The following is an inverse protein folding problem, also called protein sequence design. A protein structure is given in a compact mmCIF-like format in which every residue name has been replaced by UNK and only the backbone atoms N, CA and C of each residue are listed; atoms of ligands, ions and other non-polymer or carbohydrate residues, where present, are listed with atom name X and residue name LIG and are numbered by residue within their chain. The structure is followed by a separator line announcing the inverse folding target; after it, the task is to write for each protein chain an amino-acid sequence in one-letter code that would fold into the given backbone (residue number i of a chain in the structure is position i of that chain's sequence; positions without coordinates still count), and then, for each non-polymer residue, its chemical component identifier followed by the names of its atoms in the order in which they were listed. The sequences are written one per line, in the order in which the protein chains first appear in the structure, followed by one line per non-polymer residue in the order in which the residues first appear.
data_IF_090391684364
#
_entry.id   IF_090391684364
#
_cell.length_a   1.000
_cell.length_b   1.000
_cell.length_c   1.000
_cell.angle_alpha   90.00
_cell.angle_beta   90.00
_cell.angle_gamma   90.00
#
_symmetry.space_group_name_H-M   'P 1'
#
loop_
_entity.id
_entity.type
_entity.pdbx_description
1 polymer ?
#
# COMPACT_ATOMS: atom_id res chain seq x y z
N UNK A 1 -1.08 6.83 3.97
CA UNK A 1 -1.28 7.53 5.02
C UNK A 1 -2.76 7.94 5.00
N UNK A 2 -3.09 7.76 6.17
CA UNK A 2 -4.45 8.72 6.70
C UNK A 2 -4.06 10.24 6.70
N UNK A 3 -4.29 11.30 6.54
CA UNK A 3 -4.36 12.89 6.25
C UNK A 3 -4.04 13.28 7.87
N UNK A 4 -2.33 13.39 8.16
CA UNK A 4 -2.04 13.91 9.55
C UNK A 4 -1.82 15.52 9.11
N UNK A 5 -2.68 15.67 9.80
CA UNK A 5 -2.66 17.34 9.62
C UNK A 5 -1.44 17.71 10.33
N UNK A 6 -0.58 17.22 11.45
CA UNK A 6 0.92 17.54 11.77
C UNK A 6 1.89 17.55 10.93
N UNK A 7 1.37 16.51 9.88
CA UNK A 7 2.16 16.23 8.83
C UNK A 7 2.20 17.61 7.59
N UNK A 8 0.98 17.72 7.26
CA UNK A 8 0.82 18.96 6.39
C UNK A 8 1.98 20.23 6.78
N UNK A 9 1.78 20.77 8.22
CA UNK A 9 2.32 21.73 8.39
C UNK A 9 3.88 21.23 8.86
N UNK A 10 4.07 20.17 9.40
CA UNK A 10 5.62 19.75 9.53
C UNK A 10 6.64 19.78 8.13
N UNK A 11 5.67 19.36 6.86
CA UNK A 11 5.63 19.68 5.98
C UNK A 11 6.12 20.72 4.82
N UNK A 12 5.40 21.68 5.23
CA UNK A 12 5.21 23.54 5.07
C UNK A 12 6.32 24.05 6.01
N UNK A 13 6.73 23.76 7.10
CA UNK A 13 7.79 24.22 7.48
C UNK A 13 9.41 23.78 7.54
N UNK A 14 9.44 22.24 6.77
CA UNK A 14 10.95 21.90 6.31
C UNK A 14 10.66 22.29 4.67
N UNK A 15 10.10 22.72 4.31
CA UNK A 15 10.30 23.08 3.25
C UNK A 15 10.36 24.60 2.99
N UNK A 16 10.10 25.32 3.86
CA UNK A 16 10.22 26.76 4.06
C UNK A 16 11.64 27.42 4.63
N UNK A 17 11.86 26.82 5.61
CA UNK A 17 12.97 26.38 6.58
C UNK A 17 14.53 26.13 5.55
N UNK A 18 14.41 24.70 4.24
CA UNK A 18 15.14 24.68 3.39
C UNK A 18 15.39 25.66 2.67
N UNK A 19 14.02 26.60 2.22
CA UNK A 19 14.24 27.66 0.65
C UNK A 19 14.59 28.63 2.01
N UNK A 20 14.72 28.96 2.83
CA UNK A 20 15.52 30.22 3.69
C UNK A 20 16.99 29.51 3.68
N UNK A 21 17.39 28.45 4.25
CA UNK A 21 19.20 27.88 4.14
C UNK A 21 19.80 28.10 2.35
N UNK A 22 18.57 27.52 1.35
CA UNK A 22 19.14 27.84 0.59
C UNK A 22 19.10 29.11 -0.07
N UNK A 23 18.82 30.15 0.35
CA UNK A 23 18.94 31.49 0.20
C UNK A 23 20.06 32.26 0.86
N UNK A 24 20.52 31.30 1.82
CA UNK A 24 21.92 31.82 2.89
C UNK A 24 20.74 32.82 3.80
N UNK A 25 19.49 33.24 3.91
CA UNK A 25 18.92 33.60 4.88
C UNK A 25 18.83 33.33 6.14
N UNK A 26 19.14 34.52 7.44
CA UNK A 26 19.67 34.26 8.33
C UNK A 26 18.17 33.56 9.39
N UNK A 27 18.62 32.51 9.55
CA UNK A 27 17.25 31.62 10.61
C UNK A 27 17.68 31.70 12.10
N UNK A 28 15.90 32.59 12.47
CA UNK A 28 15.93 32.53 14.26
C UNK A 28 14.53 32.08 14.29
N UNK A 29 14.75 31.67 15.38
CA UNK A 29 13.24 30.61 15.82
C UNK A 29 13.33 31.46 17.39
N UNK A 30 11.55 31.64 17.17
CA UNK A 30 11.55 31.80 18.69
C UNK A 30 11.01 30.96 20.06
N UNK A 31 10.93 30.36 20.50
CA UNK A 31 10.19 29.20 21.53
C UNK A 31 9.02 28.79 21.01
N UNK A 32 8.11 29.93 20.90
CA UNK A 32 6.78 29.32 20.25
C UNK A 32 7.24 28.58 18.38
N UNK A 33 7.84 28.76 18.05
CA UNK A 33 8.21 28.18 17.09
C UNK A 33 8.79 26.65 16.68
N UNK A 34 9.60 26.33 18.54
CA UNK A 34 10.80 25.37 18.71
C UNK A 34 9.11 24.70 19.08
N UNK A 35 8.02 25.19 19.88
CA UNK A 35 6.95 24.20 20.58
C UNK A 35 6.09 23.92 19.47
N UNK A 36 5.99 24.36 18.28
CA UNK A 36 5.00 24.27 17.44
C UNK A 36 5.54 23.11 16.45
N UNK A 37 6.75 22.81 16.42
CA UNK A 37 7.38 21.53 15.71
C UNK A 37 7.34 20.84 16.17
N UNK A 38 7.78 20.72 17.16
CA UNK A 38 8.05 19.62 18.21
C UNK A 38 6.50 19.29 18.89
N UNK A 39 5.48 19.61 18.48
CA UNK A 39 3.78 19.43 18.88
C UNK A 39 3.96 18.18 17.42
N UNK A 40 3.99 19.06 16.38
CA UNK A 40 3.66 18.88 14.83
C UNK A 40 4.94 17.48 14.85
N UNK A 41 5.94 17.30 15.80
CA UNK A 41 6.73 16.06 15.31
C UNK A 41 6.40 14.89 16.10
N UNK A 42 5.59 14.90 17.19
CA UNK A 42 5.18 14.14 17.97
C UNK A 42 3.95 13.26 17.89
N UNK A 43 3.08 14.38 17.31
CA UNK A 43 1.73 14.17 16.18
C UNK A 43 1.85 13.36 15.16
N UNK A 44 3.25 13.62 14.63
CA UNK A 44 3.38 12.42 13.05
C UNK A 44 4.02 11.71 13.94
N UNK A 45 4.54 11.42 14.65
CA UNK A 45 5.54 10.31 15.33
C UNK A 45 4.66 8.96 15.98
N UNK A 46 3.34 9.64 16.96
CA UNK A 46 2.21 8.60 17.34
C UNK A 46 1.55 8.72 16.16
N UNK A 47 1.66 8.84 14.91
CA UNK A 47 0.16 8.26 14.22
C UNK A 47 1.02 7.46 13.19
N UNK A 48 2.40 7.62 13.28
CA UNK A 48 2.97 6.43 12.12
C UNK A 48 3.47 5.16 12.99
N UNK A 49 3.00 5.31 14.61
CA UNK A 49 4.09 3.89 15.28
C UNK A 49 4.11 2.90 14.30
N UNK A 50 2.59 2.39 13.84
CA UNK A 50 2.36 1.11 13.05
C UNK A 50 3.25 1.25 11.96
N UNK A 51 3.09 2.12 11.39
CA UNK A 51 3.28 2.03 9.77
C UNK A 51 4.73 2.05 9.86
N UNK A 52 5.71 2.81 10.28
CA UNK A 52 7.05 3.37 10.43
C UNK A 52 7.79 3.63 11.61
N UNK A 53 7.66 2.50 12.36
CA UNK A 53 8.26 1.95 13.73
C UNK A 53 9.74 2.78 14.15
N UNK A 54 10.63 2.78 13.44
CA UNK A 54 11.95 3.51 13.40
C UNK A 54 11.76 4.66 13.30
N UNK A 55 10.83 5.46 12.14
CA UNK A 55 10.80 6.75 12.15
C UNK A 55 10.01 7.53 13.42
N UNK A 56 9.15 6.61 14.10
CA UNK A 56 8.54 7.10 15.07
C UNK A 56 9.41 6.98 16.57
N UNK A 57 10.13 6.64 16.67
CA UNK A 57 11.20 6.45 17.96
C UNK A 57 12.40 7.71 17.38
N UNK A 58 12.54 7.54 16.22
CA UNK A 58 13.59 8.64 16.14
C UNK A 58 12.89 10.08 16.02
N UNK A 59 11.86 10.43 15.42
CA UNK A 59 11.39 11.49 15.63
C UNK A 59 11.42 12.45 16.63
N UNK A 60 10.86 12.26 17.70
CA UNK A 60 11.47 12.91 18.95
C UNK A 60 12.69 12.97 19.63
N UNK A 61 13.99 12.66 18.95
CA UNK A 61 15.24 12.28 19.39
C UNK A 61 15.66 13.57 18.72
N UNK A 62 15.19 13.79 17.07
CA UNK A 62 15.66 14.54 15.97
C UNK A 62 15.48 16.18 16.37
N UNK A 63 13.60 15.75 16.82
CA UNK A 63 12.84 17.07 17.17
C UNK A 63 13.52 18.19 18.33
N UNK A 64 14.06 17.31 19.06
CA UNK A 64 15.00 17.55 20.72
C UNK A 64 16.49 18.65 20.11
N UNK A 65 16.98 18.04 19.04
CA UNK A 65 18.49 18.53 18.71
C UNK A 65 18.08 19.07 17.58
N UNK A 66 17.31 19.55 16.70
CA UNK A 66 17.01 20.53 15.66
C UNK A 66 17.41 21.37 16.10
N UNK A 67 17.11 22.68 17.71
CA UNK A 67 17.06 23.66 17.60
C UNK A 67 17.80 23.81 19.03
N UNK A 68 19.04 24.73 18.52
CA UNK A 68 20.14 24.96 20.01
C UNK A 68 19.53 26.34 20.59
N UNK A 69 19.34 26.66 21.85
CA UNK A 69 19.01 27.83 22.43
C UNK A 69 20.39 28.59 22.94
N UNK A 70 20.35 29.67 22.01
CA UNK A 70 20.84 31.06 22.30
C UNK A 70 20.91 31.79 23.18
N UNK A 71 20.19 31.93 24.16
CA UNK A 71 19.53 33.17 25.30
C UNK A 71 18.18 33.71 24.43
N UNK A 72 17.92 34.58 25.39
CA UNK A 72 16.99 35.57 25.35
C UNK A 72 15.66 34.98 24.70
N UNK A 73 15.32 33.98 24.76
CA UNK A 73 13.89 33.23 24.31
C UNK A 73 14.15 32.91 22.30
N UNK A 74 16.07 33.30 22.50
CA UNK A 74 16.19 32.82 20.51
C UNK A 74 16.43 31.21 20.23
N UNK A 75 16.45 30.94 19.41
CA UNK A 75 17.09 29.71 18.98
C UNK A 75 17.73 29.39 17.58
N UNK A 76 18.72 28.76 17.20
CA UNK A 76 19.04 28.70 15.75
C UNK A 76 18.92 27.07 15.77
N UNK A 77 18.84 27.03 14.03
CA UNK A 77 18.93 25.76 13.71
C UNK A 77 19.98 25.16 13.92
N UNK A 78 20.18 23.87 14.22
CA UNK A 78 21.03 22.79 13.84
C UNK A 78 21.02 21.74 12.37
N UNK A 79 22.06 22.36 11.23
CA UNK A 79 21.30 21.55 10.17
C UNK A 79 21.72 20.35 9.99
N UNK A 80 22.13 19.62 10.99
CA UNK A 80 22.27 18.01 10.86
C UNK A 80 21.01 17.63 11.13
N UNK A 81 20.17 17.43 12.65
CA UNK A 81 19.16 17.17 12.46
C UNK A 81 18.02 17.60 11.64
N UNK A 82 17.89 18.22 11.28
CA UNK A 82 17.21 19.03 10.14
C UNK A 82 17.77 17.94 9.05
N UNK A 83 18.55 17.95 8.56
CA UNK A 83 18.51 17.11 7.14
C UNK A 83 17.91 16.30 7.72
N UNK A 84 17.92 14.86 8.44
CA UNK A 84 17.39 14.15 8.93
C UNK A 84 15.85 14.37 8.98
N UNK A 85 15.19 14.90 9.67
CA UNK A 85 14.14 15.48 9.76
C UNK A 85 13.29 16.37 8.58
N UNK A 86 13.96 16.75 7.54
CA UNK A 86 13.83 16.85 5.93
C UNK A 86 13.50 15.20 4.94
N UNK A 87 14.35 14.55 5.04
CA UNK A 87 13.99 13.49 4.48
C UNK A 87 12.72 12.55 4.86
N UNK A 88 12.85 12.32 6.27
CA UNK A 88 11.32 11.93 7.07
C UNK A 88 10.26 12.50 6.64
N UNK A 89 9.93 13.73 6.78
CA UNK A 89 9.17 14.24 6.46
C UNK A 89 8.51 14.15 4.91
N UNK A 90 9.52 14.35 4.31
CA UNK A 90 9.32 14.24 2.57
C UNK A 90 9.58 12.88 2.27
N UNK A 91 9.68 11.71 2.95
CA UNK A 91 9.10 10.23 2.39
C UNK A 91 7.90 10.44 3.29
N UNK A 92 7.75 10.45 4.19
CA UNK A 92 6.29 10.21 4.85
C UNK A 92 4.83 11.00 4.10
N UNK A 93 5.02 12.41 3.44
CA UNK A 93 4.75 12.89 2.66
C UNK A 93 4.10 12.51 1.61
N UNK A 94 5.03 11.95 0.74
CA UNK A 94 5.17 11.01 -0.44
C UNK A 94 5.03 9.98 -0.47
N UNK A 95 4.46 9.26 0.80
CA UNK A 95 4.04 7.67 0.68
C UNK A 95 3.21 7.12 -0.06
N UNK A 96 2.65 7.68 -0.62
CA UNK A 96 1.57 7.07 -1.31
C UNK A 96 2.37 7.10 -2.82
N UNK A 97 3.20 7.94 -2.95
CA UNK A 97 3.82 8.09 -4.50
C UNK A 97 5.12 6.93 -4.82
N UNK A 98 5.97 6.43 -3.63
CA UNK A 98 6.67 5.85 -4.09
C UNK A 98 6.37 4.26 -4.32
N UNK A 99 6.43 4.38 -5.60
CA UNK A 99 5.71 3.11 -6.50
C UNK A 99 6.47 1.53 -6.38
N UNK A 100 7.11 1.38 -5.36
CA UNK A 100 8.30 0.05 -5.12
C UNK A 100 7.19 -0.94 -5.75
N UNK A 101 5.92 -1.29 -4.78
CA UNK A 101 5.13 -2.28 -4.62
C UNK A 101 4.04 -2.31 -5.58
N UNK A 102 3.65 -1.35 -6.51
CA UNK A 102 3.27 -1.85 -7.42
C UNK A 102 4.07 -2.49 -8.97
N UNK A 103 5.38 -2.06 -8.71
CA UNK A 103 6.30 -2.55 -9.46
C UNK A 103 6.10 -4.43 -9.84
N UNK A 104 5.73 -4.79 -8.66
CA UNK A 104 5.71 -6.18 -8.39
C UNK A 104 4.06 -6.28 -9.14
N UNK A 105 2.94 -5.71 -8.70
CA UNK A 105 1.71 -6.46 -8.96
C UNK A 105 1.73 -6.05 -10.48
N UNK A 106 0.99 -6.93 -10.39
CA UNK A 106 0.42 -7.34 -12.05
C UNK A 106 -0.25 -6.30 -12.70
N UNK A 107 -0.01 -6.15 -14.06
CA UNK A 107 -0.38 -4.89 -14.51
C UNK A 107 -2.00 -4.86 -15.33
N UNK A 108 -3.17 -5.87 -15.02
CA UNK A 108 -3.99 -5.55 -14.88
C UNK A 108 -4.83 -5.18 -13.72
N UNK A 109 -3.85 -6.19 -12.42
CA UNK A 109 -4.63 -5.23 -11.16
C UNK A 109 -3.85 -3.99 -11.05
N UNK A 110 -2.70 -3.46 -11.26
CA UNK A 110 -2.49 -2.02 -11.35
C UNK A 110 -3.64 -1.00 -12.20
N UNK A 111 -4.21 -1.13 -13.01
CA UNK A 111 -5.10 -0.51 -14.01
C UNK A 111 -5.91 -0.44 -13.23
N UNK A 112 -6.88 -0.98 -12.50
CA UNK A 112 -7.86 -0.97 -11.76
C UNK A 112 -7.96 -0.61 -10.21
N UNK A 113 -6.79 -0.87 -9.49
CA UNK A 113 -7.06 -0.82 -7.91
C UNK A 113 -5.94 0.38 -7.43
N UNK A 114 -4.92 0.82 -8.44
CA UNK A 114 -3.75 1.74 -7.95
C UNK A 114 -4.09 2.81 -7.54
N UNK A 115 -5.66 4.11 -8.19
CA UNK A 115 -5.80 5.15 -7.95
C UNK A 115 -7.18 5.06 -6.66
N UNK A 116 -7.66 4.08 -6.87
CA UNK A 116 -8.48 4.21 -5.55
C UNK A 116 -7.72 3.12 -4.46
N UNK A 117 -6.58 2.64 -4.61
CA UNK A 117 -5.57 2.67 -3.47
C UNK A 117 -5.25 3.99 -2.87
N UNK A 118 -4.54 4.77 -3.95
CA UNK A 118 -3.91 5.68 -3.44
C UNK A 118 -5.12 7.05 -2.74
N UNK A 119 -6.25 6.90 -3.42
CA UNK A 119 -7.00 7.85 -2.59
C UNK A 119 -7.60 7.64 -1.02
N UNK A 120 -7.03 6.32 -0.90
CA UNK A 120 -8.00 5.89 0.57
C UNK A 120 -8.91 5.27 0.58
N UNK A 121 -9.53 4.72 -1.13
CA UNK A 121 -10.87 3.48 -1.32
C UNK A 121 -10.29 2.25 -0.65
N UNK A 122 -9.27 1.74 0.04
CA UNK A 122 -8.91 0.88 0.19
C UNK A 122 -10.30 -0.68 -0.30
N UNK A 123 -11.01 -0.64 0.52
CA UNK A 123 -11.95 -1.56 0.18
C UNK A 123 -12.64 -1.78 -0.93
N UNK A 124 -12.37 -0.81 -1.50
CA UNK A 124 -12.82 -0.70 -3.06
C UNK A 124 -12.08 -1.01 -3.44
N UNK A 125 -10.52 -0.71 -3.61
CA UNK A 125 -9.10 -0.86 -4.53
C UNK A 125 -9.02 -2.65 -4.55
N UNK A 126 -9.53 -3.19 -3.30
CA UNK A 126 -9.32 -4.55 -3.07
C UNK A 126 -10.28 -5.63 -3.71
N UNK A 127 -11.63 -5.04 -3.74
CA UNK A 127 -12.99 -5.57 -3.87
C UNK A 127 -12.47 -5.65 -5.29
N UNK A 128 -12.15 -4.66 -6.46
CA UNK A 128 -11.86 -4.42 -7.80
C UNK A 128 -10.98 -5.87 -8.54
N UNK A 129 -9.92 -5.71 -7.52
CA UNK A 129 -8.55 -6.79 -7.57
C UNK A 129 -9.55 -8.06 -7.95
N UNK A 130 -10.35 -8.72 -7.19
CA UNK A 130 -10.77 -9.62 -6.97
C UNK A 130 -11.99 -10.11 -7.86
N UNK A 131 -12.64 -8.70 -8.30
CA UNK A 131 -13.69 -9.22 -9.45
C UNK A 131 -12.67 -9.21 -11.09
N UNK A 132 -11.53 -8.43 -10.96
CA UNK A 132 -10.59 -8.66 -12.33
C UNK A 132 -10.21 -9.84 -12.05
N UNK A 133 -9.27 -10.47 -11.42
CA UNK A 133 -9.64 -12.01 -11.40
C UNK A 133 -10.47 -13.39 -12.17
N UNK A 134 -11.55 -12.80 -11.56
CA UNK A 134 -12.77 -13.28 -12.05
C UNK A 134 -13.04 -13.49 -12.88
N UNK A 135 -12.81 -11.80 -13.46
CA UNK A 135 -13.06 -11.41 -14.96
C UNK A 135 -11.82 -12.19 -16.21
N UNK A 136 -10.73 -12.55 -15.65
CA UNK A 136 -9.73 -13.00 -16.08
C UNK A 136 -9.95 -14.84 -16.48
N UNK A 137 -10.70 -15.37 -15.33
CA UNK A 137 -11.10 -16.33 -15.61
C UNK A 137 -12.35 -16.54 -15.96
N UNK A 138 -12.79 -16.25 -16.39
CA UNK A 138 -14.35 -15.72 -17.22
C UNK A 138 -13.74 -15.77 -18.94
N UNK A 139 -13.05 -14.60 -18.90
CA UNK A 139 -12.11 -14.50 -20.37
C UNK A 139 -11.54 -15.41 -20.95
N UNK A 140 -10.61 -16.70 -19.85
CA UNK A 140 -10.17 -17.89 -20.32
C UNK A 140 -10.70 -18.90 -20.38
N UNK A 141 -12.15 -18.94 -19.85
CA UNK A 141 -13.03 -20.45 -20.40
C UNK A 141 -12.94 -19.75 -21.69
N UNK A 142 -13.89 -18.95 -21.77
CA UNK A 142 -14.14 -18.38 -22.96
C UNK A 142 -13.04 -18.95 -24.51
N UNK A 143 -11.84 -18.34 -23.72
CA UNK A 143 -10.84 -18.59 -24.92
C UNK A 143 -10.77 -20.36 -25.12
N UNK A 144 -10.32 -21.43 -24.20
CA UNK A 144 -10.35 -22.32 -24.27
C UNK A 144 -11.41 -23.15 -24.16
N UNK A 145 -12.93 -22.48 -24.03
CA UNK A 145 -14.28 -23.49 -24.46
C UNK A 145 -15.22 -22.73 -24.90
N UNK A 146 -14.64 -22.23 -26.10
CA UNK A 146 -15.83 -21.39 -27.15
C UNK A 146 -17.39 -21.56 -27.34
N UNK A 147 -17.58 -23.04 -27.20
CA UNK A 147 -18.67 -23.35 -27.64
C UNK A 147 -19.28 -23.86 -26.17
N UNK A 148 -18.84 -23.93 -24.94
CA UNK A 148 -19.56 -24.59 -23.52
C UNK A 148 -20.57 -22.92 -22.99
N UNK A 149 -21.23 -22.76 -22.48
CA UNK A 149 -21.58 -22.16 -21.51
C UNK A 149 -20.57 -21.70 -20.24
N UNK A 150 -20.53 -20.41 -20.12
CA UNK A 150 -19.76 -20.19 -19.07
C UNK A 150 -20.31 -20.18 -17.72
N UNK A 151 -19.73 -21.19 -16.73
CA UNK A 151 -20.19 -21.21 -15.70
C UNK A 151 -20.43 -19.58 -14.59
N UNK A 152 -21.85 -19.74 -14.45
CA UNK A 152 -22.36 -18.60 -13.04
C UNK A 152 -21.70 -18.60 -12.16
N UNK A 153 -21.32 -19.29 -11.43
CA UNK A 153 -20.93 -19.72 -10.07
C UNK A 153 -19.05 -19.39 -10.25
N UNK A 154 -18.43 -18.82 -9.83
CA UNK A 154 -16.85 -18.35 -9.66
C UNK A 154 -16.56 -20.09 -9.32
N UNK A 155 -17.11 -20.74 -8.44
CA UNK A 155 -15.91 -21.80 -8.34
C UNK A 155 -16.32 -22.70 -8.92
N UNK A 156 -17.44 -23.06 -9.78
CA UNK A 156 -17.48 -24.53 -10.67
C UNK A 156 -16.92 -23.69 -11.85
N UNK A 157 -16.62 -22.35 -12.34
CA UNK A 157 -15.70 -21.57 -12.95
C UNK A 157 -14.13 -22.27 -13.02
N UNK A 158 -14.02 -21.85 -11.56
CA UNK A 158 -12.40 -22.45 -11.00
C UNK A 158 -12.15 -24.25 -11.23
N UNK A 159 -13.12 -24.81 -11.07
CA UNK A 159 -12.89 -26.47 -11.16
C UNK A 159 -13.04 -26.64 -12.45
N UNK A 160 -13.46 -25.81 -13.80
CA UNK A 160 -13.81 -26.36 -14.96
C UNK A 160 -12.57 -25.97 -15.56
N UNK A 161 -11.37 -24.71 -14.94
CA UNK A 161 -10.13 -24.66 -15.35
C UNK A 161 -8.93 -24.83 -14.58
N UNK A 162 -8.76 -24.91 -13.39
CA UNK A 162 -8.02 -25.42 -12.47
C UNK A 162 -7.78 -26.43 -11.96
N UNK A 163 -9.04 -27.25 -12.03
CA UNK A 163 -9.23 -28.80 -11.28
C UNK A 163 -7.64 -29.60 -12.04
N UNK A 164 -8.10 -30.63 -11.69
CA UNK A 164 -6.73 -31.71 -12.17
C UNK A 164 -7.02 -31.71 -13.79
N UNK A 165 -8.20 -32.09 -14.10
CA UNK A 165 -8.37 -32.28 -15.48
C UNK A 165 -9.24 -30.90 -16.26
N UNK A 166 -8.87 -29.79 -15.38
CA UNK A 166 -9.12 -28.65 -15.65
C UNK A 166 -8.92 -27.95 -16.93
N UNK A 167 -9.51 -27.17 -18.11
CA UNK A 167 -9.36 -26.83 -19.13
C UNK A 167 -7.68 -25.70 -19.38
N UNK A 168 -7.36 -25.22 -17.88
CA UNK A 168 -6.49 -24.34 -18.47
C UNK A 168 -5.09 -24.99 -17.90
N UNK A 169 -3.92 -25.66 -18.86
CA UNK A 169 -2.28 -26.23 -18.09
C UNK A 169 -1.66 -24.92 -17.82
N UNK A 170 -1.62 -24.79 -16.92
CA UNK A 170 -0.39 -23.45 -16.16
C UNK A 170 0.58 -24.64 -15.38
N UNK A 171 0.88 -25.57 -15.43
CA UNK A 171 2.35 -26.59 -14.78
C UNK A 171 1.95 -27.77 -15.32
N UNK A 172 3.33 -28.72 -15.37
CA UNK A 172 3.04 -30.03 -15.70
C UNK A 172 2.75 -30.71 -14.41
N UNK A 173 1.88 -31.96 -14.79
CA UNK A 173 1.58 -32.94 -14.42
C UNK A 173 1.75 -34.09 -14.64
N UNK A 174 3.07 -34.28 -15.15
CA UNK A 174 4.01 -35.57 -14.84
C UNK A 174 4.07 -35.87 -13.64
N UNK A 175 4.92 -35.06 -12.79
CA UNK A 175 4.90 -35.56 -11.73
C UNK A 175 4.22 -35.68 -10.24
N UNK A 176 3.67 -36.33 -9.04
CA UNK A 176 3.33 -35.97 -8.28
C UNK A 176 3.32 -34.78 -7.45
N UNK A 177 4.52 -34.01 -7.42
CA UNK A 177 4.55 -32.36 -7.19
C UNK A 177 3.77 -31.59 -7.81
N UNK A 178 3.91 -31.72 -9.03
CA UNK A 178 3.04 -30.81 -10.22
C UNK A 178 1.20 -30.72 -10.35
N UNK A 179 0.65 -31.86 -10.18
CA UNK A 179 -0.42 -32.52 -9.17
C UNK A 179 -0.68 -31.62 -7.93
N UNK A 180 -0.15 -31.76 -7.22
CA UNK A 180 -0.68 -31.02 -5.65
C UNK A 180 -0.05 -30.08 -5.89
N UNK A 181 1.11 -29.43 -6.64
CA UNK A 181 1.08 -27.66 -6.91
C UNK A 181 -0.67 -27.01 -7.64
N UNK A 182 -1.01 -27.82 -8.75
CA UNK A 182 -2.17 -27.73 -9.43
C UNK A 182 -3.10 -27.64 -8.41
N UNK A 183 -3.11 -28.52 -7.84
CA UNK A 183 -4.41 -29.05 -6.73
C UNK A 183 -4.22 -27.66 -4.95
N UNK A 184 -3.31 -27.15 -4.96
CA UNK A 184 -3.01 -26.24 -4.10
C UNK A 184 -3.46 -24.99 -4.72
N UNK A 185 -2.89 -24.40 -6.09
CA UNK A 185 -3.12 -23.34 -6.57
C UNK A 185 -4.81 -23.14 -6.94
N UNK A 186 -5.71 -24.48 -6.70
CA UNK A 186 -7.37 -24.61 -7.48
C UNK A 186 -7.72 -24.06 -6.07
N UNK A 187 -6.81 -24.52 -4.36
CA UNK A 187 -7.70 -24.43 -2.98
C UNK A 187 -7.26 -22.92 -2.93
N UNK A 188 -6.29 -22.07 -3.51
CA UNK A 188 -6.08 -20.87 -3.21
C UNK A 188 -6.89 -19.92 -3.52
N UNK A 189 -7.62 -20.31 -4.95
CA UNK A 189 -8.60 -19.43 -5.88
C UNK A 189 -9.86 -19.95 -5.26
N UNK A 190 -9.86 -20.99 -4.54
CA UNK A 190 -11.68 -21.45 -4.49
C UNK A 190 -11.96 -20.67 -3.21
N UNK A 191 -10.84 -20.46 -1.99
CA UNK A 191 -10.43 -19.92 -0.71
C UNK A 191 -10.53 -18.38 -0.96
N UNK A 192 -10.14 -18.12 -1.57
CA UNK A 192 -9.23 -16.65 -1.86
C UNK A 192 -10.94 -15.75 -2.55
N UNK A 193 -11.44 -16.46 -3.51
CA UNK A 193 -12.64 -15.79 -4.54
C UNK A 193 -13.82 -16.03 -2.98
N UNK A 194 -13.59 -17.36 -2.56
CA UNK A 194 -14.91 -17.30 -1.47
C UNK A 194 -14.83 -16.56 -0.02
N UNK A 195 -13.40 -15.88 0.23
CA UNK A 195 -13.35 -15.39 1.39
C UNK A 195 -13.35 -13.82 0.72
N UNK A 196 -13.09 -13.41 0.42
CA UNK A 196 -13.04 -11.71 -0.66
C UNK A 196 -14.13 -11.54 -1.68
N UNK A 197 -14.43 -12.20 -2.45
CA UNK A 197 -15.21 -12.00 -3.68
C UNK A 197 -16.80 -12.24 -3.05
N UNK A 198 -16.89 -13.25 -2.44
CA UNK A 198 -18.05 -14.11 -1.97
C UNK A 198 -18.68 -13.48 -0.05
N UNK A 199 -18.19 -12.51 -0.11
CA UNK A 199 -19.07 -11.60 1.43
C UNK A 199 -20.07 -10.91 0.55
N UNK A 200 -21.52 -11.70 0.29
CA UNK A 200 -22.73 -10.93 0.48
C UNK A 200 -23.04 -9.58 1.13
N UNK A 201 -22.76 -8.54 0.20
CA UNK A 201 -24.13 -7.60 0.53
C UNK A 201 -24.59 -6.68 1.87
N UNK A 202 -23.84 -6.78 2.96
CA UNK A 202 -24.34 -6.83 4.27
C UNK A 202 -23.88 -5.85 5.37
N UNK A 203 -22.36 -5.88 5.39
CA UNK A 203 -21.78 -4.95 6.11
C UNK A 203 -20.51 -4.09 4.90
N UNK A 204 -20.73 -2.55 5.49
CA UNK A 204 -20.15 -1.87 5.12
C UNK A 204 -17.86 -2.24 5.26
N UNK A 205 -17.61 -2.94 4.96
CA UNK A 205 -16.55 -3.55 5.18
C UNK A 205 -15.09 -2.46 5.30
N UNK A 206 -14.61 -1.71 6.38
CA UNK A 206 -13.82 -0.67 6.04
C UNK A 206 -12.22 -1.76 6.29
N UNK A 207 -11.68 -1.57 5.27
CA UNK A 207 -10.06 -2.46 5.14
C UNK A 207 -9.03 -1.19 5.49
N UNK A 208 -8.38 -1.63 6.58
CA UNK A 208 -6.65 -0.87 6.72
C UNK A 208 -6.24 -1.01 5.46
N UNK A 209 -5.54 0.26 5.33
CA UNK A 209 -4.26 0.35 4.14
C UNK A 209 -3.78 -1.24 3.56
N UNK A 210 -3.23 -1.74 4.88
CA UNK A 210 -2.62 -2.95 4.54
C UNK A 210 -2.98 -4.26 4.78
N UNK A 211 -4.00 -4.87 5.04
CA UNK A 211 -5.14 -5.51 4.52
C UNK A 211 -5.56 -5.35 3.06
N UNK A 212 -5.86 -4.34 2.56
CA UNK A 212 -6.10 -3.98 0.83
C UNK A 212 -4.61 -4.18 0.36
N UNK A 213 -3.20 -3.91 0.89
CA UNK A 213 -2.50 -4.03 0.05
C UNK A 213 -2.16 -5.49 -0.06
N UNK A 214 -2.43 -6.35 0.80
CA UNK A 214 -2.42 -7.82 0.74
C UNK A 214 -3.24 -8.20 -0.20
N UNK A 215 -4.49 -7.58 -0.20
CA UNK A 215 -5.56 -8.69 -0.90
C UNK A 215 -4.83 -8.07 -2.29
N UNK A 216 -4.44 -7.10 -2.71
CA UNK A 216 -4.07 -6.86 -4.09
C UNK A 216 -3.06 -7.66 -4.55
N UNK A 217 -2.03 -7.73 -3.68
CA UNK A 217 -0.60 -8.57 -3.93
C UNK A 217 -1.35 -9.91 -4.04
N UNK A 218 -2.53 -10.78 -3.17
CA UNK A 218 -2.79 -11.64 -3.44
C UNK A 218 -3.70 -11.83 -4.88
N UNK A 219 -4.39 -10.93 -5.20
CA UNK A 219 -5.06 -11.17 -6.65
C UNK A 219 -4.08 -10.89 -7.65
N UNK A 220 -2.69 -10.31 -7.37
CA UNK A 220 -1.49 -10.23 -8.40
C UNK A 220 -1.05 -11.49 -8.66
N UNK A 221 -1.00 -11.92 -7.13
CA UNK A 221 -0.15 -13.84 -7.70
C UNK A 221 -1.20 -14.62 -8.36
N UNK A 222 -2.62 -14.58 -8.15
CA UNK A 222 -3.73 -15.32 -8.46
C UNK A 222 -3.45 -15.22 -10.29
N UNK A 223 -3.37 -14.06 -10.42
CA UNK A 223 -3.37 -13.23 -12.11
C UNK A 223 -2.42 -13.73 -12.59
N UNK A 224 -1.03 -14.12 -12.02
CA UNK A 224 0.17 -14.24 -12.54
C UNK A 224 0.06 -15.94 -12.42
N UNK A 225 -0.87 -16.55 -12.24
CA UNK A 225 -1.03 -18.00 -12.41
C UNK A 225 -2.05 -17.89 -13.97
N UNK A 226 -2.75 -16.87 -14.35
CA UNK A 226 -3.80 -17.17 -15.15
C UNK A 226 -3.12 -16.67 -16.71
N UNK A 227 -1.96 -15.63 -16.44
CA UNK A 227 -1.31 -15.25 -17.35
C UNK A 227 0.04 -16.06 -17.86
N UNK A 228 0.50 -17.19 -17.64
CA UNK A 228 1.71 -18.24 -17.70
C UNK A 228 1.32 -18.88 -19.48
#
# INVERSE_FOLDING_TARGET
MKKINGLEELWGWVLNTNSCLMRNQPLMFQQRDVSRMVSFTTEVSNAIKDDYPFYAEELPKIANNTFRCIGGGFYNLNTVPFGELFIIVKHLHNEPQDASVWTMIHPRIIAIAKEEYLDGHYASAANRSFVEVETRLRELFVELKPSATVPGNVVNLIGALLSENGAYQFCDLSTQSGKDYRRGIQSLFEGSMAAYRNPSSHENQTLSKTEALEQIMLASQLMKVLDN
#
